data_IF_736032969264
#
_entry.id   IF_736032969264
#
_cell.length_a   1.000
_cell.length_b   1.000
_cell.length_c   1.000
_cell.angle_alpha   90.00
_cell.angle_beta   90.00
_cell.angle_gamma   90.00
#
_symmetry.space_group_name_H-M   'P 1'
#
loop_
_entity.id
_entity.type
_entity.pdbx_description
1 polymer ?
#
# COMPACT_ATOMS: atom_id res chain seq x y z
N UNK A 1 -32.83 58.55 7.60
CA UNK A 1 -34.45 58.53 6.29
C UNK A 1 -33.97 59.36 5.33
N UNK A 2 -34.93 59.46 4.15
CA UNK A 2 -35.78 58.70 3.69
C UNK A 2 -35.22 57.41 3.06
N UNK A 3 -36.05 56.73 2.32
CA UNK A 3 -36.76 55.93 1.14
C UNK A 3 -37.30 56.83 0.21
N UNK A 4 -38.42 56.52 -1.07
CA UNK A 4 -38.14 55.28 -1.81
C UNK A 4 -38.13 55.30 -3.11
N UNK A 5 -37.77 53.82 -3.74
CA UNK A 5 -38.51 52.56 -4.90
C UNK A 5 -38.67 52.94 -6.58
N UNK A 6 -38.80 52.32 -6.60
CA UNK A 6 -39.54 52.17 -8.55
C UNK A 6 -38.82 52.79 -9.55
N UNK A 7 -38.95 51.60 -10.92
CA UNK A 7 -38.81 50.70 -11.21
C UNK A 7 -38.88 50.56 -12.73
N UNK A 8 -38.97 49.42 -14.12
CA UNK A 8 -39.14 47.92 -13.41
C UNK A 8 -38.81 47.61 -15.21
N UNK A 9 -38.95 46.25 -15.44
CA UNK A 9 -38.90 45.66 -16.92
C UNK A 9 -38.75 43.80 -16.33
N UNK A 10 -39.04 43.18 -17.39
CA UNK A 10 -40.68 42.25 -17.28
C UNK A 10 -40.50 41.37 -18.12
N UNK A 11 -41.38 39.87 -17.93
CA UNK A 11 -41.94 39.11 -18.69
C UNK A 11 -43.10 38.24 -18.04
N UNK A 12 -43.98 37.89 -19.21
CA UNK A 12 -45.14 36.68 -18.75
C UNK A 12 -45.27 35.75 -19.89
N UNK A 13 -45.38 34.17 -19.20
CA UNK A 13 -46.81 33.64 -19.50
C UNK A 13 -47.00 32.37 -21.35
N UNK A 14 -47.54 31.71 -21.21
CA UNK A 14 -48.33 30.75 -20.51
C UNK A 14 -48.27 29.00 -20.73
N UNK A 15 -49.24 28.35 -19.92
CA UNK A 15 -49.06 26.66 -19.92
C UNK A 15 -50.59 26.47 -21.04
N UNK A 16 -50.49 24.91 -21.53
CA UNK A 16 -51.29 23.54 -21.10
C UNK A 16 -51.21 22.96 -22.88
N UNK A 17 -51.24 21.56 -23.19
CA UNK A 17 -51.55 20.58 -22.44
C UNK A 17 -52.29 19.52 -23.08
N UNK A 18 -51.72 18.40 -22.21
CA UNK A 18 -52.40 16.87 -22.92
C UNK A 18 -52.49 16.58 -24.01
N UNK A 19 -52.55 14.78 -24.46
CA UNK A 19 -52.94 14.19 -25.12
C UNK A 19 -52.97 12.58 -24.79
N UNK A 20 -54.29 11.98 -25.33
CA UNK A 20 -54.24 10.27 -25.05
C UNK A 20 -54.50 9.51 -26.01
N UNK A 21 -54.22 8.40 -26.05
CA UNK A 21 -54.91 6.87 -26.80
C UNK A 21 -54.95 7.57 -28.13
N UNK A 22 -55.18 5.92 -28.97
CA UNK A 22 -54.26 4.71 -28.72
C UNK A 22 -54.57 3.96 -30.00
N UNK A 23 -53.59 2.94 -30.54
CA UNK A 23 -53.55 1.22 -31.25
C UNK A 23 -54.58 1.80 -32.01
N UNK A 24 -53.46 1.77 -33.70
CA UNK A 24 -53.67 0.54 -34.40
C UNK A 24 -55.22 0.58 -35.50
N UNK A 25 -55.25 0.97 -36.88
CA UNK A 25 -55.82 0.30 -37.95
C UNK A 25 -54.89 0.51 -39.18
N UNK A 26 -55.08 -0.60 -40.09
CA UNK A 26 -54.91 -0.91 -41.21
C UNK A 26 -53.61 -0.56 -42.35
N UNK A 27 -53.38 -1.66 -43.71
CA UNK A 27 -53.38 -2.52 -43.50
C UNK A 27 -52.33 -3.22 -44.77
N UNK A 28 -51.89 -4.52 -44.70
CA UNK A 28 -51.78 -5.59 -45.50
C UNK A 28 -51.19 -5.34 -46.73
N UNK A 29 -50.52 -5.78 -47.61
CA UNK A 29 -50.70 -6.72 -48.32
C UNK A 29 -49.82 -7.83 -48.80
N UNK A 30 -49.57 -9.04 -48.98
CA UNK A 30 -49.10 -9.81 -50.18
C UNK A 30 -47.48 -10.66 -49.51
N UNK A 31 -46.91 -11.55 -48.79
CA UNK A 31 -46.47 -12.92 -49.75
C UNK A 31 -45.14 -12.48 -49.96
N UNK A 32 -44.80 -13.55 -49.72
CA UNK A 32 -44.61 -15.10 -50.08
C UNK A 32 -43.86 -15.64 -48.55
N UNK A 33 -44.28 -17.18 -48.74
CA UNK A 33 -43.69 -18.20 -47.78
C UNK A 33 -42.33 -18.35 -48.39
N UNK A 34 -41.39 -18.72 -47.64
CA UNK A 34 -39.94 -19.52 -47.82
C UNK A 34 -39.92 -20.45 -46.86
N UNK A 35 -39.57 -21.26 -46.98
CA UNK A 35 -39.64 -22.74 -45.84
C UNK A 35 -38.15 -22.81 -46.18
N UNK A 36 -37.17 -22.41 -45.09
CA UNK A 36 -35.99 -22.36 -44.98
C UNK A 36 -35.50 -22.04 -43.56
N UNK A 37 -35.14 -23.27 -42.83
CA UNK A 37 -34.06 -23.15 -41.21
C UNK A 37 -33.84 -21.72 -41.02
N UNK A 38 -34.44 -20.88 -40.65
CA UNK A 38 -34.68 -19.48 -39.76
C UNK A 38 -34.66 -19.81 -38.23
N UNK A 39 -32.85 -20.31 -38.22
CA UNK A 39 -32.02 -19.88 -36.72
C UNK A 39 -31.93 -18.11 -36.72
N UNK A 40 -31.53 -17.45 -36.33
CA UNK A 40 -31.65 -15.83 -35.96
C UNK A 40 -30.33 -15.89 -36.66
N UNK A 41 -29.88 -14.80 -37.29
CA UNK A 41 -28.32 -14.68 -37.46
C UNK A 41 -27.92 -13.77 -36.52
N UNK A 42 -28.15 -13.05 -35.65
CA UNK A 42 -28.11 -13.11 -34.20
C UNK A 42 -28.37 -13.68 -33.01
N UNK A 43 -28.77 -14.83 -33.23
CA UNK A 43 -28.41 -16.33 -32.45
C UNK A 43 -27.30 -17.07 -33.06
N UNK A 44 -26.83 -17.17 -34.16
CA UNK A 44 -25.46 -17.38 -34.86
C UNK A 44 -24.42 -16.62 -34.60
N UNK A 45 -24.43 -15.61 -34.74
CA UNK A 45 -23.60 -15.00 -34.64
C UNK A 45 -23.19 -14.84 -33.12
N UNK A 46 -24.00 -14.83 -32.10
CA UNK A 46 -24.08 -14.81 -30.84
C UNK A 46 -23.46 -16.20 -30.36
N UNK A 47 -24.16 -17.51 -30.51
CA UNK A 47 -23.63 -18.58 -30.33
C UNK A 47 -21.90 -18.30 -30.73
N UNK A 48 -21.53 -18.35 -31.91
CA UNK A 48 -20.26 -18.20 -33.25
C UNK A 48 -19.44 -17.26 -31.67
N UNK A 49 -20.38 -15.75 -31.03
CA UNK A 49 -19.34 -15.30 -30.27
C UNK A 49 -19.60 -16.10 -28.74
N UNK A 50 -20.36 -17.30 -28.14
CA UNK A 50 -20.11 -17.86 -27.31
C UNK A 50 -19.06 -18.45 -27.11
N UNK A 51 -19.64 -19.18 -28.57
CA UNK A 51 -18.31 -20.47 -29.08
C UNK A 51 -16.65 -19.93 -29.27
N UNK A 52 -16.53 -18.29 -29.73
CA UNK A 52 -15.19 -18.03 -29.26
C UNK A 52 -14.05 -17.49 -28.05
N UNK A 53 -15.54 -17.18 -27.42
CA UNK A 53 -15.22 -16.86 -26.03
C UNK A 53 -14.88 -17.99 -25.29
N UNK A 54 -16.04 -19.06 -25.17
CA UNK A 54 -15.15 -20.48 -24.51
C UNK A 54 -14.25 -20.86 -25.66
N UNK A 55 -14.21 -20.75 -26.36
CA UNK A 55 -12.22 -21.37 -27.30
C UNK A 55 -11.29 -19.63 -26.41
N UNK A 56 -11.71 -18.80 -26.49
CA UNK A 56 -10.69 -18.01 -25.96
C UNK A 56 -10.63 -18.32 -23.87
N UNK A 57 -11.58 -18.89 -23.13
CA UNK A 57 -11.55 -19.27 -22.08
C UNK A 57 -10.66 -20.50 -21.90
N UNK A 58 -10.68 -21.28 -22.81
CA UNK A 58 -10.10 -22.90 -22.83
C UNK A 58 -8.75 -22.45 -22.63
N UNK A 59 -8.08 -21.44 -24.29
CA UNK A 59 -6.63 -20.92 -24.50
C UNK A 59 -6.36 -20.35 -23.31
N UNK A 60 -7.13 -19.90 -22.58
CA UNK A 60 -6.33 -18.81 -21.50
C UNK A 60 -6.26 -19.83 -20.11
N UNK A 61 -6.48 -21.24 -19.99
CA UNK A 61 -6.35 -22.25 -19.33
C UNK A 61 -4.55 -22.44 -19.74
N UNK A 62 -4.02 -21.99 -20.50
CA UNK A 62 -2.46 -21.55 -20.64
C UNK A 62 -1.89 -21.21 -19.06
N UNK A 63 -1.49 -22.08 -17.99
CA UNK A 63 -1.02 -20.96 -17.28
C UNK A 63 0.38 -20.05 -17.46
N UNK A 64 -0.25 -18.60 -17.67
CA UNK A 64 0.90 -17.67 -18.32
C UNK A 64 2.36 -17.75 -16.94
N UNK A 65 3.32 -18.05 -17.91
CA UNK A 65 4.64 -18.05 -17.33
C UNK A 65 5.43 -16.90 -16.79
N UNK A 66 4.83 -16.77 -15.21
CA UNK A 66 5.73 -15.52 -14.86
C UNK A 66 6.95 -15.06 -14.22
N UNK A 67 7.73 -13.89 -14.68
CA UNK A 67 9.53 -13.88 -14.68
C UNK A 67 9.39 -12.49 -14.39
N UNK A 68 10.73 -12.45 -14.26
CA UNK A 68 11.12 -10.54 -14.46
C UNK A 68 12.67 -10.97 -15.07
N UNK A 69 12.35 -10.43 -16.07
CA UNK A 69 13.84 -11.06 -17.41
C UNK A 69 14.84 -9.65 -16.88
N UNK A 70 16.66 -9.88 -16.83
CA UNK A 70 17.13 -8.88 -16.69
C UNK A 70 18.34 -9.79 -17.27
N UNK A 71 19.33 -8.94 -18.01
CA UNK A 71 20.48 -9.65 -18.64
C UNK A 71 20.82 -10.84 -19.54
N UNK A 72 19.54 -10.97 -20.36
CA UNK A 72 19.27 -12.48 -20.63
C UNK A 72 19.01 -13.51 -19.71
N UNK A 73 18.46 -13.62 -18.76
CA UNK A 73 18.24 -14.14 -17.73
C UNK A 73 16.59 -13.83 -16.93
N UNK A 74 15.90 -15.01 -16.98
CA UNK A 74 14.62 -15.23 -16.29
C UNK A 74 14.75 -15.51 -14.77
N UNK A 75 14.41 -14.66 -14.45
CA UNK A 75 14.42 -14.81 -12.87
C UNK A 75 12.71 -15.33 -12.35
N UNK A 76 12.71 -16.35 -11.42
CA UNK A 76 11.02 -17.61 -11.85
C UNK A 76 11.17 -17.54 -9.82
N UNK A 77 9.90 -17.56 -9.69
CA UNK A 77 9.44 -17.91 -8.22
C UNK A 77 8.26 -19.40 -8.59
N UNK A 78 8.56 -20.20 -8.49
CA UNK A 78 8.09 -21.03 -8.56
C UNK A 78 7.34 -22.28 -7.38
N UNK A 79 6.19 -22.43 -7.39
CA UNK A 79 5.40 -23.19 -6.55
C UNK A 79 5.15 -24.42 -6.98
N UNK A 80 5.63 -25.45 -6.50
CA UNK A 80 5.43 -26.98 -7.00
C UNK A 80 4.84 -28.17 -5.84
N UNK A 81 4.30 -28.94 -6.20
CA UNK A 81 4.58 -30.35 -5.71
C UNK A 81 4.79 -31.62 -6.40
N UNK A 82 5.15 -32.55 -5.44
CA UNK A 82 6.17 -33.57 -5.96
C UNK A 82 5.18 -34.91 -6.29
N UNK A 83 5.40 -35.29 -8.00
CA UNK A 83 4.78 -36.49 -7.90
C UNK A 83 4.60 -37.88 -7.58
N UNK A 84 4.08 -38.07 -6.09
CA UNK A 84 3.98 -39.27 -5.30
C UNK A 84 3.97 -40.64 -6.12
N UNK A 85 4.60 -41.28 -6.08
CA UNK A 85 4.62 -42.87 -6.82
C UNK A 85 5.90 -43.43 -6.82
N UNK A 86 6.87 -43.28 -6.96
CA UNK A 86 8.31 -43.77 -6.88
C UNK A 86 9.58 -43.32 -6.09
N UNK A 87 10.27 -44.01 -6.37
CA UNK A 87 11.41 -43.25 -5.51
C UNK A 87 12.23 -42.03 -5.89
N UNK A 88 12.53 -41.20 -4.81
CA UNK A 88 12.96 -39.89 -4.98
C UNK A 88 12.65 -38.87 -5.74
N UNK A 89 11.16 -38.25 -5.67
CA UNK A 89 10.57 -37.84 -6.62
C UNK A 89 11.42 -36.33 -6.23
N UNK A 90 11.65 -35.85 -5.30
CA UNK A 90 12.93 -34.58 -5.46
C UNK A 90 14.22 -34.47 -6.08
N UNK A 91 14.75 -35.61 -6.22
CA UNK A 91 16.11 -35.67 -7.09
C UNK A 91 15.62 -35.49 -8.61
N UNK A 92 14.68 -36.04 -9.01
CA UNK A 92 14.39 -35.88 -10.36
C UNK A 92 13.69 -34.31 -10.42
N UNK A 93 13.54 -33.55 -9.57
CA UNK A 93 13.05 -32.18 -9.81
C UNK A 93 14.54 -31.44 -9.75
N UNK A 94 15.33 -31.59 -9.01
CA UNK A 94 17.04 -31.11 -8.57
C UNK A 94 17.44 -31.36 -10.28
N UNK A 95 16.96 -33.05 -10.92
CA UNK A 95 18.30 -32.70 -11.59
C UNK A 95 17.62 -32.47 -12.98
N UNK A 96 16.35 -31.30 -13.26
CA UNK A 96 16.02 -30.29 -14.53
C UNK A 96 16.63 -29.32 -13.79
N UNK A 97 16.29 -28.62 -12.61
CA UNK A 97 17.07 -27.25 -12.63
C UNK A 97 18.89 -27.96 -12.65
N UNK A 98 19.59 -28.47 -12.63
CA UNK A 98 21.04 -28.65 -12.93
C UNK A 98 20.80 -28.94 -14.32
N UNK A 99 19.85 -29.67 -15.57
CA UNK A 99 20.17 -29.52 -16.95
C UNK A 99 19.91 -28.25 -17.64
N UNK A 100 19.01 -27.48 -16.88
CA UNK A 100 19.08 -26.04 -17.52
C UNK A 100 20.44 -24.94 -16.70
N UNK A 101 21.16 -25.89 -16.40
CA UNK A 101 21.89 -24.96 -15.16
C UNK A 101 21.24 -23.69 -14.21
N UNK A 102 20.42 -23.95 -13.85
CA UNK A 102 19.27 -22.73 -13.23
C UNK A 102 19.78 -22.70 -11.99
N UNK A 103 20.24 -21.71 -11.37
CA UNK A 103 20.83 -21.11 -10.53
C UNK A 103 19.71 -20.71 -9.02
N UNK A 104 19.90 -21.89 -8.41
CA UNK A 104 18.57 -21.49 -7.07
C UNK A 104 19.03 -20.61 -6.43
N UNK A 105 18.55 -19.56 -6.16
CA UNK A 105 18.73 -18.49 -5.29
C UNK A 105 18.02 -18.83 -3.52
N UNK A 106 16.50 -19.46 -4.11
CA UNK A 106 16.27 -19.71 -2.72
C UNK A 106 15.32 -21.44 -2.49
N UNK A 107 15.32 -21.84 -1.48
CA UNK A 107 14.42 -23.43 -1.61
C UNK A 107 13.98 -23.21 -0.05
N UNK A 108 12.77 -23.69 0.07
CA UNK A 108 11.57 -23.93 1.14
C UNK A 108 10.67 -24.56 0.77
N UNK A 109 10.32 -25.59 1.92
CA UNK A 109 9.10 -26.64 1.79
C UNK A 109 8.56 -26.05 2.63
N UNK A 110 7.10 -26.16 2.41
CA UNK A 110 5.85 -26.11 3.63
C UNK A 110 5.02 -26.81 3.26
N UNK A 111 3.83 -27.16 4.15
CA UNK A 111 2.85 -27.82 4.60
C UNK A 111 1.72 -27.05 3.35
N UNK A 112 1.07 -28.11 2.27
CA UNK A 112 0.58 -27.14 1.67
C UNK A 112 -0.85 -26.91 2.34
N UNK A 113 -1.68 -25.98 2.33
CA UNK A 113 -2.99 -25.17 2.27
C UNK A 113 -4.09 -25.94 1.76
N UNK A 114 -4.08 -26.74 1.02
CA UNK A 114 -5.48 -28.02 0.85
C UNK A 114 -4.54 -28.88 0.47
N UNK A 115 -4.57 -29.58 2.00
CA UNK A 115 -4.43 -31.32 1.93
C UNK A 115 -5.36 -31.84 1.03
N UNK A 116 -4.80 -32.83 -0.30
CA UNK A 116 -5.85 -33.81 -0.74
C UNK A 116 -5.70 -35.48 0.27
N UNK A 117 -7.18 -35.66 0.50
CA UNK A 117 -6.94 -36.75 0.83
C UNK A 117 -6.69 -37.26 2.09
N UNK A 118 -6.13 -37.29 3.08
CA UNK A 118 -5.75 -37.34 4.07
C UNK A 118 -4.18 -36.98 4.37
N UNK A 119 -3.34 -36.55 3.29
CA UNK A 119 -1.93 -36.68 3.40
C UNK A 119 -1.31 -35.32 3.14
N UNK A 120 -0.39 -34.92 4.13
CA UNK A 120 0.26 -33.68 4.26
C UNK A 120 1.17 -33.43 3.06
N UNK A 121 0.37 -33.67 2.11
CA UNK A 121 1.79 -32.78 0.95
C UNK A 121 2.05 -31.62 1.24
N UNK A 122 3.30 -31.77 0.76
CA UNK A 122 4.82 -30.83 0.85
C UNK A 122 4.54 -29.75 -0.66
N UNK A 123 4.39 -28.62 -0.58
CA UNK A 123 4.66 -27.69 -1.52
C UNK A 123 5.91 -27.06 -1.44
N UNK A 124 6.74 -26.89 -2.53
CA UNK A 124 7.85 -26.25 -2.43
C UNK A 124 8.02 -24.94 -2.78
N UNK A 125 8.73 -24.42 -2.50
CA UNK A 125 8.61 -23.01 -2.90
C UNK A 125 10.88 -22.92 -3.36
N UNK A 126 10.78 -21.78 -4.55
CA UNK A 126 11.55 -22.36 -5.34
C UNK A 126 12.19 -20.97 -5.98
N UNK A 127 13.21 -20.26 -5.61
CA UNK A 127 13.78 -18.62 -6.38
C UNK A 127 14.29 -19.47 -7.14
N UNK A 128 14.76 -18.82 -8.78
CA UNK A 128 15.73 -19.41 -9.49
C UNK A 128 15.64 -18.80 -10.93
N UNK A 129 17.24 -18.38 -11.24
CA UNK A 129 17.27 -17.71 -12.08
C UNK A 129 18.06 -19.06 -13.39
N UNK A 130 17.07 -18.77 -14.58
CA UNK A 130 17.14 -19.79 -15.85
C UNK A 130 17.89 -18.65 -17.05
N UNK A 131 17.94 -19.32 -18.34
CA UNK A 131 18.25 -18.70 -19.26
C UNK A 131 17.26 -17.98 -20.01
N UNK A 132 16.99 -16.75 -20.58
CA UNK A 132 15.61 -16.92 -20.94
C UNK A 132 15.41 -17.48 -22.33
N UNK A 133 15.97 -18.15 -23.09
CA UNK A 133 15.78 -18.84 -24.60
C UNK A 133 15.03 -20.64 -23.88
N UNK A 134 15.71 -20.93 -22.82
CA UNK A 134 15.37 -21.95 -22.34
C UNK A 134 13.86 -21.87 -21.01
N UNK A 135 13.25 -20.88 -21.02
CA UNK A 135 12.26 -20.40 -19.89
C UNK A 135 11.16 -21.62 -20.57
N UNK A 136 11.01 -21.61 -21.53
CA UNK A 136 9.74 -23.04 -22.24
C UNK A 136 9.78 -23.97 -21.78
N UNK A 137 10.94 -24.75 -22.18
CA UNK A 137 12.05 -26.20 -22.00
C UNK A 137 12.32 -26.62 -20.70
N UNK A 138 12.36 -25.67 -19.81
CA UNK A 138 12.59 -25.51 -18.07
C UNK A 138 11.29 -25.80 -17.94
N UNK A 139 10.33 -24.77 -17.91
CA UNK A 139 9.01 -24.60 -17.37
C UNK A 139 8.10 -26.20 -17.60
N UNK A 140 8.42 -26.65 -19.01
CA UNK A 140 7.91 -27.80 -19.42
C UNK A 140 8.42 -28.95 -18.84
N UNK A 141 9.92 -28.86 -18.57
CA UNK A 141 10.46 -30.50 -17.86
C UNK A 141 10.29 -30.45 -16.15
N UNK A 142 9.62 -28.85 -15.77
CA UNK A 142 9.30 -29.20 -14.24
C UNK A 142 7.87 -29.80 -14.32
N UNK A 143 7.27 -29.44 -15.08
CA UNK A 143 5.71 -29.86 -15.01
C UNK A 143 5.78 -31.24 -15.57
N UNK A 144 6.57 -31.67 -15.99
CA UNK A 144 6.87 -33.62 -15.78
C UNK A 144 6.97 -34.07 -14.94
N UNK A 145 7.62 -33.37 -13.99
CA UNK A 145 8.35 -34.31 -12.64
C UNK A 145 7.52 -33.96 -11.58
N UNK A 146 6.72 -32.59 -11.58
CA UNK A 146 6.08 -32.19 -10.15
C UNK A 146 4.48 -31.82 -11.09
N UNK A 147 3.58 -31.39 -9.70
CA UNK A 147 2.28 -30.76 -9.89
C UNK A 147 1.86 -29.35 -9.43
N UNK A 148 0.36 -28.70 -9.73
CA UNK A 148 0.48 -27.34 -9.22
C UNK A 148 1.43 -26.86 -9.50
N UNK A 149 2.27 -26.56 -10.36
CA UNK A 149 3.20 -25.90 -11.15
C UNK A 149 3.20 -24.81 -11.41
N UNK A 150 2.84 -23.90 -10.15
CA UNK A 150 2.39 -22.25 -9.97
C UNK A 150 3.65 -21.61 -10.52
N UNK A 151 3.61 -20.24 -11.16
CA UNK A 151 4.47 -19.27 -11.04
C UNK A 151 3.79 -17.62 -10.81
N UNK A 152 4.33 -17.51 -9.99
CA UNK A 152 3.82 -15.97 -9.10
C UNK A 152 5.09 -14.27 -9.74
N UNK A 153 4.82 -13.38 -9.84
CA UNK A 153 5.76 -12.42 -9.85
C UNK A 153 6.35 -12.48 -8.62
N UNK A 154 7.44 -11.68 -8.21
CA UNK A 154 7.56 -11.62 -6.90
C UNK A 154 6.28 -10.74 -6.13
N UNK A 155 5.73 -10.84 -5.98
CA UNK A 155 4.82 -10.01 -4.37
C UNK A 155 6.01 -9.00 -3.72
N UNK A 156 6.77 -8.23 -4.37
CA UNK A 156 8.05 -7.05 -3.79
C UNK A 156 7.15 -6.56 -2.78
N UNK A 157 7.04 -7.68 -1.59
CA UNK A 157 5.63 -7.08 -0.10
C UNK A 157 6.96 -6.10 0.21
N UNK A 158 6.04 -4.93 -0.04
CA UNK A 158 6.89 -3.53 0.82
C UNK A 158 7.14 -3.61 2.29
N UNK A 159 8.15 -3.68 2.53
CA UNK A 159 8.75 -4.07 4.14
C UNK A 159 8.68 -3.73 5.02
N UNK A 160 7.61 -3.88 6.23
CA UNK A 160 7.11 -3.19 7.27
C UNK A 160 8.16 -3.87 8.60
N UNK A 161 8.28 -3.08 9.64
CA UNK A 161 8.33 -3.27 10.86
C UNK A 161 7.83 -4.17 11.72
N UNK A 162 7.96 -5.47 12.12
CA UNK A 162 7.57 -6.34 12.48
C UNK A 162 7.47 -6.38 14.05
N UNK A 163 8.62 -5.67 14.83
CA UNK A 163 8.96 -5.06 16.04
C UNK A 163 9.17 -4.24 16.48
N UNK A 164 9.32 -3.30 17.70
CA UNK A 164 9.43 -1.69 17.73
C UNK A 164 10.65 -1.34 17.87
N UNK A 165 11.40 -2.31 17.68
CA UNK A 165 13.27 -2.42 17.32
C UNK A 165 13.41 -2.00 16.01
N UNK A 166 12.79 -2.79 15.47
CA UNK A 166 12.69 -2.44 13.44
C UNK A 166 12.00 -0.94 13.41
N UNK A 167 12.09 -0.32 14.03
CA UNK A 167 11.98 1.34 13.56
C UNK A 167 13.12 1.91 13.60
N UNK A 168 14.02 1.09 14.39
CA UNK A 168 15.55 1.90 14.11
C UNK A 168 15.92 1.56 12.71
N UNK A 169 15.51 0.60 11.87
CA UNK A 169 15.66 0.36 10.65
C UNK A 169 15.17 1.75 9.20
N UNK A 170 14.02 2.67 10.16
CA UNK A 170 13.37 3.70 9.56
C UNK A 170 14.11 4.76 9.16
N UNK A 171 15.04 4.72 10.33
CA UNK A 171 15.36 6.12 10.12
C UNK A 171 16.49 6.63 9.54
N UNK A 172 17.23 5.96 8.17
CA UNK A 172 17.60 5.66 7.32
C UNK A 172 17.05 6.27 5.99
N UNK A 173 15.25 6.34 6.44
CA UNK A 173 14.63 6.57 5.21
C UNK A 173 14.00 8.14 5.64
N UNK A 174 14.40 8.47 6.84
CA UNK A 174 13.86 9.97 7.02
C UNK A 174 15.42 11.00 7.12
N UNK A 175 15.11 11.54 5.36
CA UNK A 175 16.15 12.39 4.62
C UNK A 175 15.49 13.47 3.86
N UNK A 176 14.36 13.75 4.09
CA UNK A 176 13.46 14.93 3.09
C UNK A 176 13.57 16.06 3.98
N UNK A 177 13.64 16.18 5.07
CA UNK A 177 14.01 17.62 6.13
C UNK A 177 15.80 17.71 5.97
N UNK A 178 16.14 18.39 5.08
CA UNK A 178 17.55 19.08 4.94
C UNK A 178 17.08 20.21 4.95
N UNK A 179 17.77 21.19 5.82
CA UNK A 179 17.40 22.89 5.92
C UNK A 179 17.85 23.01 4.50
N UNK A 180 19.32 22.86 3.92
CA UNK A 180 19.94 23.14 2.73
C UNK A 180 19.01 22.71 1.39
N UNK A 181 18.00 21.87 1.36
CA UNK A 181 16.90 21.63 0.66
C UNK A 181 15.43 22.62 -0.02
N UNK A 182 15.39 23.46 1.15
CA UNK A 182 14.47 24.09 0.83
C UNK A 182 14.28 25.69 0.89
N UNK A 183 14.57 26.26 -0.62
CA UNK A 183 14.81 27.49 -0.69
C UNK A 183 14.10 28.51 0.18
N UNK A 184 12.70 27.94 0.69
CA UNK A 184 11.41 28.93 1.32
C UNK A 184 11.30 29.18 2.50
N UNK A 185 12.41 28.14 3.22
CA UNK A 185 12.19 27.81 4.57
C UNK A 185 12.97 29.52 5.37
N UNK A 186 12.40 29.59 6.46
CA UNK A 186 12.86 31.10 6.65
C UNK A 186 14.06 31.10 7.77
N UNK A 187 14.78 30.44 7.74
CA UNK A 187 16.15 29.65 8.33
C UNK A 187 16.91 29.15 7.06
N UNK A 188 16.82 29.21 6.33
CA UNK A 188 17.48 28.49 4.79
C UNK A 188 19.16 29.82 4.91
N UNK A 189 18.76 30.77 4.77
CA UNK A 189 19.88 31.73 4.66
C UNK A 189 20.79 32.11 6.08
N UNK A 190 20.14 31.03 6.89
CA UNK A 190 20.81 31.09 8.76
C UNK A 190 21.97 30.13 8.79
N UNK A 191 23.14 30.55 8.95
CA UNK A 191 24.28 29.43 8.66
C UNK A 191 24.16 28.75 10.51
N UNK A 192 23.59 29.56 11.19
CA UNK A 192 23.83 29.42 12.76
C UNK A 192 22.58 28.26 13.46
N UNK A 193 21.36 28.84 12.84
CA UNK A 193 20.44 27.96 12.64
C UNK A 193 20.52 26.26 11.69
N UNK A 194 20.84 26.33 11.12
CA UNK A 194 21.22 25.14 9.91
C UNK A 194 21.86 24.39 11.01
N UNK A 195 23.10 25.11 11.51
CA UNK A 195 24.64 23.86 12.02
C UNK A 195 23.55 23.29 13.14
N UNK A 196 22.40 24.48 13.76
CA UNK A 196 21.69 24.14 15.10
C UNK A 196 20.79 22.88 14.71
N UNK A 197 20.27 23.06 13.79
CA UNK A 197 19.22 22.03 13.24
C UNK A 197 20.31 20.59 12.78
N UNK A 198 21.10 20.92 12.23
CA UNK A 198 22.32 19.94 12.15
C UNK A 198 22.71 18.96 13.35
N UNK A 199 22.96 20.10 14.61
CA UNK A 199 23.17 19.00 15.93
C UNK A 199 22.17 18.46 16.91
N UNK A 200 20.68 18.92 16.09
CA UNK A 200 19.33 18.15 16.58
C UNK A 200 18.97 17.26 16.13
N UNK A 201 19.74 17.08 14.53
CA UNK A 201 19.68 15.83 14.04
C UNK A 201 20.69 15.17 13.98
N UNK A 202 21.56 14.91 14.52
CA UNK A 202 22.63 13.94 14.42
C UNK A 202 22.02 13.53 16.17
N UNK A 203 21.91 14.53 17.00
CA UNK A 203 20.98 13.54 18.44
C UNK A 203 20.17 12.44 18.15
N UNK A 204 19.58 12.48 17.18
CA UNK A 204 17.95 12.15 16.89
C UNK A 204 19.00 10.50 16.39
N UNK A 205 19.56 10.86 14.91
CA UNK A 205 20.56 9.99 14.19
C UNK A 205 20.46 8.23 14.88
N UNK A 206 21.73 9.30 16.45
CA UNK A 206 22.24 8.08 17.03
C UNK A 206 21.24 7.53 17.82
N UNK A 207 20.35 7.76 18.43
CA UNK A 207 19.09 7.48 19.36
C UNK A 207 18.68 5.66 18.85
N UNK A 208 18.56 4.71 19.74
CA UNK A 208 18.19 3.23 18.99
C UNK A 208 17.46 2.72 20.31
N UNK A 209 16.04 1.97 19.82
CA UNK A 209 15.05 1.48 20.68
C UNK A 209 15.70 0.78 21.85
N UNK A 210 15.50 1.77 22.87
CA UNK A 210 15.77 0.81 23.92
C UNK A 210 16.62 1.75 25.23
N UNK A 211 17.51 3.02 24.23
CA UNK A 211 17.90 3.83 25.35
C UNK A 211 17.34 4.96 25.44
N UNK A 212 17.39 5.50 26.50
CA UNK A 212 16.95 6.86 26.96
C UNK A 212 17.08 7.91 25.83
N UNK A 213 16.41 8.52 25.69
CA UNK A 213 16.24 10.04 24.46
C UNK A 213 16.96 10.56 24.81
N UNK A 214 18.14 11.36 24.65
CA UNK A 214 18.97 12.43 24.40
C UNK A 214 18.03 13.46 24.99
N UNK A 215 18.93 14.16 26.04
CA UNK A 215 18.34 15.63 26.18
C UNK A 215 18.91 16.58 25.78
N UNK A 216 18.08 17.79 24.79
CA UNK A 216 18.42 19.52 23.96
C UNK A 216 19.27 20.10 25.06
N UNK A 217 19.82 20.68 25.46
CA UNK A 217 20.14 21.99 25.94
C UNK A 217 19.74 23.46 24.76
N UNK A 218 18.51 23.92 25.49
CA UNK A 218 18.00 24.89 24.37
C UNK A 218 18.29 25.93 24.62
N UNK A 219 18.76 26.83 24.21
CA UNK A 219 19.21 28.25 23.51
C UNK A 219 17.73 29.21 24.67
N UNK A 220 18.36 30.29 25.26
CA UNK A 220 17.29 31.45 25.73
C UNK A 220 16.40 32.07 24.56
N UNK A 221 16.86 31.72 23.41
CA UNK A 221 16.07 32.18 21.79
C UNK A 221 15.34 31.08 21.49
N UNK A 222 15.58 30.24 21.70
CA UNK A 222 14.83 28.76 21.30
C UNK A 222 13.40 29.11 22.70
N UNK A 223 13.95 28.87 23.92
CA UNK A 223 12.80 29.38 25.13
C UNK A 223 11.97 30.66 24.64
N UNK A 224 12.60 31.71 24.18
CA UNK A 224 11.67 32.74 23.85
C UNK A 224 10.67 32.10 22.69
N UNK A 225 11.34 32.20 22.20
CA UNK A 225 10.12 31.54 20.74
C UNK A 225 9.04 30.22 21.01
N UNK A 226 9.60 29.75 21.87
CA UNK A 226 8.78 28.49 22.64
C UNK A 226 7.53 29.53 24.04
N UNK A 227 7.86 30.33 24.24
CA UNK A 227 7.09 30.86 25.10
C UNK A 227 6.25 32.08 24.83
N UNK A 228 6.55 32.57 23.51
CA UNK A 228 5.51 33.46 22.92
C UNK A 228 4.21 32.78 22.10
N UNK A 229 5.06 31.67 21.47
CA UNK A 229 3.88 29.98 20.77
C UNK A 229 3.06 29.30 21.89
N UNK A 230 3.75 28.96 22.72
CA UNK A 230 3.13 28.89 24.72
C UNK A 230 1.44 29.65 24.73
N UNK A 231 2.19 30.38 25.05
CA UNK A 231 1.19 31.70 25.60
C UNK A 231 0.23 31.81 24.98
N UNK A 232 0.33 31.66 23.59
CA UNK A 232 -0.42 32.27 22.54
C UNK A 232 -1.46 31.75 22.20
N UNK A 233 -0.63 29.80 22.05
CA UNK A 233 -1.49 29.00 22.32
C UNK A 233 -2.94 28.49 23.34
N UNK A 234 -2.08 28.59 24.27
CA UNK A 234 -3.30 28.34 25.69
C UNK A 234 -3.94 29.56 25.99
N UNK A 235 -3.97 30.96 25.55
CA UNK A 235 -4.99 31.47 25.99
C UNK A 235 -6.03 31.51 24.80
N UNK A 236 -5.63 30.41 23.72
CA UNK A 236 -6.93 29.96 22.66
C UNK A 236 -7.58 28.62 23.09
N UNK A 237 -7.10 27.56 23.72
CA UNK A 237 -7.70 26.15 24.09
C UNK A 237 -8.63 26.28 24.88
N UNK A 238 -8.95 27.35 25.81
CA UNK A 238 -10.27 27.29 26.27
C UNK A 238 -11.75 27.17 25.41
N UNK A 239 -11.35 27.79 24.56
CA UNK A 239 -12.29 28.29 23.64
C UNK A 239 -12.63 27.19 22.39
N UNK A 240 -11.47 26.72 21.88
CA UNK A 240 -10.70 25.61 20.89
C UNK A 240 -10.73 24.42 20.97
N UNK A 241 -9.73 24.06 22.09
CA UNK A 241 -10.05 22.49 22.55
C UNK A 241 -10.44 21.54 22.87
N UNK A 242 -10.45 20.42 22.62
CA UNK A 242 -11.51 19.20 23.36
C UNK A 242 -11.10 18.52 24.99
N UNK A 243 -11.85 18.49 25.17
CA UNK A 243 -11.97 18.59 26.81
C UNK A 243 -10.43 17.05 27.01
N UNK A 244 -10.68 16.08 26.08
CA UNK A 244 -9.23 15.37 25.93
C UNK A 244 -8.03 16.12 26.17
N UNK A 245 -8.19 17.02 24.89
CA UNK A 245 -6.68 17.88 25.24
C UNK A 245 -6.66 18.86 26.42
N UNK A 246 -7.96 19.20 27.11
CA UNK A 246 -7.10 20.21 28.21
C UNK A 246 -7.00 18.97 29.17
N UNK A 247 -7.80 18.13 29.49
CA UNK A 247 -7.10 17.13 30.38
C UNK A 247 -5.62 16.85 30.26
N UNK A 248 -5.33 16.12 29.31
CA UNK A 248 -3.96 15.92 28.87
C UNK A 248 -3.01 17.20 29.31
N UNK A 249 -3.35 18.23 28.37
CA UNK A 249 -2.22 19.17 28.62
C UNK A 249 -2.41 19.72 30.02
N UNK A 250 -3.25 19.37 31.25
CA UNK A 250 -3.11 20.21 32.59
C UNK A 250 -1.94 18.78 33.33
N UNK A 251 -2.12 17.83 32.63
CA UNK A 251 -1.28 16.46 33.34
C UNK A 251 0.63 16.63 32.66
N UNK A 252 0.47 17.48 31.99
CA UNK A 252 1.92 17.90 30.84
C UNK A 252 2.37 19.03 31.50
N UNK A 253 1.60 19.83 31.87
CA UNK A 253 1.95 20.81 32.51
C UNK A 253 2.37 20.43 34.37
N UNK A 254 1.70 19.81 34.69
CA UNK A 254 2.44 19.25 35.91
C UNK A 254 3.34 18.15 36.37
N UNK A 255 2.98 17.12 35.25
CA UNK A 255 4.11 16.36 35.21
C UNK A 255 5.25 15.64 34.19
N UNK A 256 5.12 16.85 33.19
CA UNK A 256 6.69 16.63 31.93
C UNK A 256 6.98 17.81 31.64
N UNK A 257 7.21 19.06 33.03
CA UNK A 257 8.06 20.35 33.28
C UNK A 257 6.97 21.41 31.70
N UNK A 258 5.76 21.06 31.12
CA UNK A 258 5.02 22.38 30.17
C UNK A 258 4.98 23.23 30.99
N UNK A 259 5.53 24.60 30.69
CA UNK A 259 5.46 25.55 30.76
C UNK A 259 5.96 26.70 29.81
N UNK A 260 5.74 28.33 29.95
CA UNK A 260 6.21 29.38 29.39
C UNK A 260 7.47 29.10 29.22
N UNK A 261 8.50 28.63 30.41
CA UNK A 261 9.68 29.27 30.15
C UNK A 261 10.54 27.43 30.21
N UNK A 262 10.07 26.45 29.87
CA UNK A 262 10.79 25.43 30.06
C UNK A 262 10.32 24.71 28.27
N UNK A 263 10.98 24.30 27.35
CA UNK A 263 10.72 23.23 26.54
C UNK A 263 11.13 22.67 27.37
N UNK A 264 10.02 20.88 27.34
CA UNK A 264 10.05 19.90 27.93
C UNK A 264 10.51 18.97 27.15
N UNK A 265 11.48 17.90 27.84
CA UNK A 265 12.18 16.99 27.07
C UNK A 265 11.51 15.95 26.75
N UNK A 266 11.99 15.23 25.72
CA UNK A 266 11.16 13.85 25.41
C UNK A 266 11.09 12.62 25.78
N UNK A 267 12.04 12.48 26.52
CA UNK A 267 12.49 11.44 27.28
C UNK A 267 11.54 11.44 28.61
N UNK A 268 10.92 12.83 29.16
CA UNK A 268 10.07 12.54 30.10
C UNK A 268 8.83 12.71 29.73
N UNK A 269 8.17 13.23 28.54
CA UNK A 269 7.18 12.77 27.76
C UNK A 269 6.97 11.48 27.61
N UNK A 270 8.17 11.06 27.09
CA UNK A 270 7.89 9.35 27.03
C UNK A 270 7.90 8.26 28.15
N UNK A 271 8.42 8.96 29.02
CA UNK A 271 7.56 8.37 30.10
C UNK A 271 6.65 8.41 31.01
N UNK A 272 6.42 9.56 31.03
CA UNK A 272 4.39 9.78 30.97
C UNK A 272 3.90 9.41 30.43
N UNK A 273 3.59 9.43 29.29
CA UNK A 273 2.93 8.45 28.14
C UNK A 273 3.15 6.64 28.24
N UNK A 274 3.95 6.27 28.85
CA UNK A 274 4.46 4.98 29.00
C UNK A 274 3.35 4.48 30.21
N UNK A 275 3.90 5.32 31.09
CA UNK A 275 3.18 4.76 32.41
C UNK A 275 1.60 5.19 32.97
N UNK A 276 1.08 6.06 31.72
CA UNK A 276 0.12 6.99 32.04
C UNK A 276 -1.24 6.04 31.72
N UNK A 277 -0.72 4.43 30.81
CA UNK A 277 -1.66 3.82 30.26
C UNK A 277 -1.81 1.64 30.48
N UNK A 278 -2.94 1.24 30.89
CA UNK A 278 -2.50 0.15 30.41
C UNK A 278 -2.59 -0.45 29.48
N UNK A 279 -1.70 -2.02 29.25
CA UNK A 279 -0.98 -2.40 28.53
C UNK A 279 -1.12 -2.16 27.00
N UNK A 280 -0.16 -0.57 26.66
CA UNK A 280 -0.57 -0.04 25.34
C UNK A 280 0.11 1.03 25.30
N UNK A 281 1.02 1.55 26.24
CA UNK A 281 1.52 3.26 26.15
C UNK A 281 2.26 3.27 25.09
N UNK A 282 2.28 4.79 24.67
CA UNK A 282 3.09 5.30 23.66
C UNK A 282 4.68 5.47 24.21
N UNK A 283 5.26 5.62 23.40
CA UNK A 283 6.64 5.95 23.28
C UNK A 283 7.17 7.24 22.39
N UNK A 284 7.55 7.90 22.33
CA UNK A 284 8.50 8.67 21.62
C UNK A 284 9.69 8.24 21.11
N UNK A 285 9.87 8.50 19.96
CA UNK A 285 11.24 8.37 19.25
C UNK A 285 11.24 9.78 18.42
N UNK A 286 12.57 10.44 18.75
CA UNK A 286 13.52 11.06 18.34
C UNK A 286 13.76 10.82 16.77
N UNK A 287 13.53 11.52 15.95
CA UNK A 287 13.57 11.83 14.00
C UNK A 287 14.11 13.03 13.51
N UNK A 288 15.41 12.58 12.78
CA UNK A 288 16.07 14.15 12.19
C UNK A 288 15.17 14.69 11.09
N UNK A 289 13.73 14.52 10.92
CA UNK A 289 13.15 15.14 9.82
C UNK A 289 11.42 14.36 10.04
N UNK A 290 11.55 14.47 8.48
CA UNK A 290 9.80 13.57 7.56
C UNK A 290 11.04 13.11 6.17
#
# INVERSE_FOLDING_TARGET
>A
MPTPNISTSAAKGFRRAVSELDSKQAEAIMSPRFIGRRQSLIEDARKEREAAAAATDAAESTETIVFEEKDGRAMLNLFFMLKGAKTSPLSRALKVFETFEAKIHHLETRLSRKPREGTAELEYFVRCEVHSSDLNTFMSSIKRVAEDVRTTKEDKFHWFPRKICELDKCHHLVTKFDPDLDLDHPGYSDPVYRQRRKSIAEIAFHYKHGDPIPCVEYTAEEIATWKEVYSTLKSLYPTHACKEYLEAFNLLEKFCGYNENNIPQLEEVSRFLKGGCEPGGTQVQGLPGL
#
